data_IF_072477915274
#
_entry.id   IF_072477915274
#
_cell.length_a   1.000
_cell.length_b   1.000
_cell.length_c   1.000
_cell.angle_alpha   90.00
_cell.angle_beta   90.00
_cell.angle_gamma   90.00
#
_symmetry.space_group_name_H-M   'P 1'
#
loop_
_entity.id
_entity.type
_entity.pdbx_description
1 polymer ?
#
# COMPACT_ATOMS: atom_id res chain seq x y z
N UNK A 1 -2.24 -33.70 -7.10
CA UNK A 1 -1.73 -33.18 -6.49
C UNK A 1 -1.70 -31.63 -7.48
N UNK A 2 -1.84 -31.80 -8.66
CA UNK A 2 -2.38 -30.37 -9.31
C UNK A 2 -4.24 -29.92 -9.51
N UNK A 3 -5.12 -30.93 -8.97
CA UNK A 3 -5.82 -30.91 -9.15
C UNK A 3 -6.53 -29.81 -8.00
N UNK A 4 -5.58 -30.23 -6.92
CA UNK A 4 -6.02 -29.60 -5.87
C UNK A 4 -5.76 -28.49 -5.48
N UNK A 5 -4.46 -28.15 -6.26
CA UNK A 5 -3.76 -26.74 -6.30
C UNK A 5 -4.54 -25.71 -7.24
N UNK A 6 -4.88 -26.04 -7.92
CA UNK A 6 -6.21 -25.51 -8.90
C UNK A 6 -7.40 -25.11 -7.97
N UNK A 7 -7.86 -26.00 -7.47
CA UNK A 7 -9.13 -26.15 -7.00
C UNK A 7 -8.97 -24.73 -5.45
N UNK A 8 -7.77 -24.67 -5.17
CA UNK A 8 -7.55 -23.78 -4.18
C UNK A 8 -7.02 -22.10 -4.32
N UNK A 9 -6.73 -22.25 -5.40
CA UNK A 9 -6.72 -20.99 -6.30
C UNK A 9 -7.95 -20.54 -6.99
N UNK A 10 -8.33 -21.50 -7.56
CA UNK A 10 -10.13 -21.45 -7.97
C UNK A 10 -10.70 -20.66 -6.61
N UNK A 11 -11.03 -21.42 -5.74
CA UNK A 11 -12.28 -20.80 -5.04
C UNK A 11 -10.91 -19.47 -4.25
N UNK A 12 -10.22 -18.99 -4.41
CA UNK A 12 -9.93 -17.78 -3.83
C UNK A 12 -10.10 -16.38 -5.07
N UNK A 13 -10.24 -16.93 -6.42
CA UNK A 13 -10.37 -16.12 -7.79
C UNK A 13 -11.16 -15.03 -7.42
N UNK A 14 -12.26 -14.81 -6.54
CA UNK A 14 -13.03 -13.96 -7.02
C UNK A 14 -12.95 -12.75 -5.66
N UNK A 15 -12.00 -13.11 -4.37
CA UNK A 15 -11.65 -12.62 -3.10
C UNK A 15 -10.51 -11.85 -4.08
N UNK A 16 -9.96 -12.25 -4.83
CA UNK A 16 -8.37 -11.46 -5.34
C UNK A 16 -8.84 -10.36 -6.36
N UNK A 17 -9.69 -10.93 -7.56
CA UNK A 17 -9.98 -10.05 -8.55
C UNK A 17 -10.92 -8.75 -7.96
N UNK A 18 -11.58 -8.86 -6.70
CA UNK A 18 -12.42 -7.91 -5.94
C UNK A 18 -11.18 -7.14 -5.31
N UNK A 19 -10.16 -7.17 -4.68
CA UNK A 19 -9.42 -6.62 -3.70
C UNK A 19 -8.18 -6.22 -4.94
N UNK A 20 -7.71 -6.91 -5.93
CA UNK A 20 -6.72 -6.27 -6.76
C UNK A 20 -7.60 -5.09 -7.73
N UNK A 21 -9.05 -5.06 -8.10
CA UNK A 21 -10.13 -4.12 -9.14
C UNK A 21 -10.23 -3.09 -8.31
N UNK A 22 -10.14 -3.09 -7.24
CA UNK A 22 -10.19 -1.90 -5.88
C UNK A 22 -8.75 -1.50 -5.63
N UNK A 23 -8.18 -2.33 -5.39
CA UNK A 23 -6.59 -0.90 -5.63
C UNK A 23 -6.35 -0.99 -6.61
N UNK A 24 -6.35 -1.04 -7.90
CA UNK A 24 -6.22 -0.36 -9.44
C UNK A 24 -6.92 0.84 -9.30
N UNK A 25 -8.33 0.72 -8.99
CA UNK A 25 -9.18 1.90 -8.61
C UNK A 25 -8.35 3.16 -8.51
N UNK A 26 -8.44 2.64 -6.79
CA UNK A 26 -7.77 4.10 -5.52
C UNK A 26 -6.40 4.21 -6.15
N UNK A 27 -5.74 3.35 -7.10
CA UNK A 27 -4.19 3.95 -7.45
C UNK A 27 -4.71 4.76 -8.49
N UNK A 28 -5.64 4.84 -9.48
CA UNK A 28 -6.33 6.00 -10.49
C UNK A 28 -6.81 6.75 -9.53
N UNK A 29 -7.53 6.59 -8.57
CA UNK A 29 -7.83 7.72 -7.91
C UNK A 29 -6.58 8.74 -7.32
N UNK A 30 -5.65 7.96 -6.56
CA UNK A 30 -4.36 8.80 -6.28
C UNK A 30 -3.82 9.88 -7.19
N UNK A 31 -4.15 9.78 -8.62
CA UNK A 31 -3.19 10.55 -9.41
C UNK A 31 -4.28 11.47 -9.71
N UNK A 32 -5.19 11.17 -9.67
CA UNK A 32 -6.13 12.51 -9.86
C UNK A 32 -6.15 13.41 -8.30
N UNK A 33 -5.84 12.63 -6.84
CA UNK A 33 -5.63 13.47 -5.94
C UNK A 33 -4.54 14.56 -5.87
N UNK A 34 -3.33 13.66 -6.44
CA UNK A 34 -2.15 14.42 -6.54
C UNK A 34 -2.06 15.71 -7.69
N UNK A 35 -3.04 15.59 -8.81
CA UNK A 35 -2.93 16.42 -10.14
C UNK A 35 -3.55 17.89 -9.49
N UNK A 36 -4.79 17.59 -8.62
CA UNK A 36 -5.89 18.70 -8.10
C UNK A 36 -4.65 19.16 -6.74
N UNK A 37 -3.80 18.80 -6.08
CA UNK A 37 -3.08 18.84 -5.37
C UNK A 37 -2.07 19.83 -5.97
N UNK A 38 -1.68 19.24 -7.15
CA UNK A 38 -0.18 20.39 -7.36
C UNK A 38 -1.00 21.68 -8.16
N UNK A 39 -2.12 21.06 -8.74
CA UNK A 39 -2.95 22.60 -9.44
C UNK A 39 -2.99 23.89 -8.17
N UNK A 40 -3.36 23.40 -7.46
CA UNK A 40 -3.71 24.38 -6.16
C UNK A 40 -2.31 24.52 -5.35
N UNK A 41 -1.24 23.95 -5.15
CA UNK A 41 -0.20 24.29 -4.94
C UNK A 41 0.84 25.76 -5.72
N UNK A 42 0.58 25.47 -7.19
CA UNK A 42 1.31 26.47 -8.02
C UNK A 42 1.00 27.73 -7.97
N UNK A 43 -0.85 27.30 -6.79
CA UNK A 43 -0.97 29.24 -6.84
C UNK A 43 -0.51 29.64 -5.66
N UNK A 44 0.48 29.01 -4.44
CA UNK A 44 0.24 29.21 -3.47
C UNK A 44 2.17 29.32 -2.76
N UNK A 45 2.80 28.25 -3.17
CA UNK A 45 4.25 28.01 -3.19
C UNK A 45 4.79 26.63 -3.39
N UNK A 46 6.25 27.00 -3.46
CA UNK A 46 7.51 25.96 -3.77
C UNK A 46 7.15 24.12 -3.51
N UNK A 47 7.81 23.84 -4.93
CA UNK A 47 7.90 22.08 -5.04
C UNK A 47 8.00 21.15 -3.87
N UNK A 48 8.39 21.67 -2.57
CA UNK A 48 8.82 20.39 -2.08
C UNK A 48 7.61 19.65 -1.41
N UNK A 49 6.34 20.07 -0.95
CA UNK A 49 5.56 18.64 -0.10
C UNK A 49 4.99 17.95 -0.74
N UNK A 50 4.45 17.62 -2.51
CA UNK A 50 4.14 17.04 -3.34
C UNK A 50 4.76 15.66 -2.80
N UNK A 51 5.85 15.83 -2.85
CA UNK A 51 6.42 14.27 -2.99
C UNK A 51 6.52 13.60 -1.71
N UNK A 52 6.24 14.04 -0.38
CA UNK A 52 6.11 13.07 0.31
C UNK A 52 5.47 12.23 0.85
N UNK A 53 3.93 12.92 0.40
CA UNK A 53 2.37 12.67 1.14
C UNK A 53 1.90 11.52 -0.29
N UNK A 54 2.16 11.41 -1.12
CA UNK A 54 1.63 10.77 -2.41
C UNK A 54 2.29 9.03 -3.13
N UNK A 55 3.51 8.99 -2.61
CA UNK A 55 4.25 7.72 -3.12
C UNK A 55 4.12 6.71 -1.76
N UNK A 56 4.27 6.88 -0.93
CA UNK A 56 4.14 5.16 0.08
C UNK A 56 2.65 4.76 -0.51
N UNK A 57 1.52 5.56 -0.55
CA UNK A 57 -0.19 5.23 -0.68
C UNK A 57 -0.12 4.47 -2.11
N UNK A 58 0.73 5.09 -3.05
CA UNK A 58 0.43 4.11 -4.35
C UNK A 58 0.93 2.88 -4.57
N UNK A 59 2.14 3.08 -3.95
CA UNK A 59 3.01 1.72 -3.54
C UNK A 59 2.35 0.56 -2.56
N UNK A 60 1.47 1.00 -1.58
CA UNK A 60 0.81 0.25 -1.14
C UNK A 60 -0.15 -0.75 -2.13
N UNK A 61 -1.37 0.25 -2.96
CA UNK A 61 -1.91 0.22 -3.49
C UNK A 61 -1.93 -0.56 -4.99
N UNK A 62 -0.75 -0.49 -5.61
CA UNK A 62 0.60 -1.03 -6.51
C UNK A 62 0.58 -2.63 -5.87
N UNK A 63 1.20 -2.78 -4.94
CA UNK A 63 1.54 -3.87 -4.18
C UNK A 63 -0.08 -4.87 -4.04
N UNK A 64 -0.81 -4.51 -3.37
CA UNK A 64 -2.07 -5.21 -3.52
C UNK A 64 -2.59 -5.49 -4.83
N UNK A 65 -2.75 -4.73 -5.78
CA UNK A 65 -2.66 -5.27 -7.11
C UNK A 65 -1.48 -5.99 -7.58
N UNK A 66 -0.93 -5.95 -7.35
CA UNK A 66 0.50 -7.12 -7.97
C UNK A 66 0.28 -8.60 -7.22
N UNK A 67 -0.18 -8.61 -5.84
CA UNK A 67 -0.63 -9.77 -5.13
C UNK A 67 -2.09 -10.85 -5.19
N UNK A 68 -2.55 -9.60 -5.42
CA UNK A 68 -4.34 -10.21 -6.49
C UNK A 68 -3.82 -10.89 -8.16
N UNK A 69 -2.88 -9.73 -9.17
CA UNK A 69 -2.52 -10.28 -10.10
C UNK A 69 -1.58 -11.48 -10.09
N UNK A 70 -0.91 -11.53 -9.31
CA UNK A 70 -0.15 -12.91 -9.46
C UNK A 70 -1.24 -14.31 -8.64
N UNK A 71 -1.66 -14.41 -7.39
CA UNK A 71 -2.60 -15.31 -6.96
C UNK A 71 -4.11 -15.70 -7.83
N UNK A 72 -4.23 -14.56 -9.25
CA UNK A 72 -5.04 -14.90 -9.96
C UNK A 72 -4.96 -15.12 -10.93
N UNK A 73 -3.43 -15.45 -11.37
CA UNK A 73 -2.75 -16.20 -12.52
C UNK A 73 -3.08 -17.44 -12.71
N UNK A 74 -2.94 -17.97 -13.88
CA UNK A 74 -3.37 -19.28 -14.42
C UNK A 74 -1.75 -20.43 -14.08
N UNK A 75 -1.33 -20.35 -12.91
CA UNK A 75 -0.22 -21.02 -12.37
C UNK A 75 -0.06 -22.85 -12.53
N UNK A 76 0.96 -23.40 -13.38
CA UNK A 76 0.51 -24.70 -13.39
C UNK A 76 1.48 -25.51 -12.48
N UNK A 77 2.22 -24.40 -11.04
CA UNK A 77 2.52 -24.72 -9.59
C UNK A 77 2.62 -23.71 -8.97
N UNK A 78 2.23 -24.15 -7.87
CA UNK A 78 2.30 -23.24 -6.39
C UNK A 78 3.95 -22.45 -5.93
N UNK A 79 4.67 -23.24 -6.59
CA UNK A 79 5.93 -22.76 -6.26
C UNK A 79 6.43 -21.49 -7.21
N UNK A 80 5.90 -21.30 -8.16
CA UNK A 80 6.14 -20.02 -9.06
C UNK A 80 5.06 -18.96 -8.78
N UNK A 81 4.22 -19.00 -8.05
CA UNK A 81 3.53 -17.96 -7.41
C UNK A 81 3.94 -17.30 -6.01
N UNK A 82 4.74 -18.20 -5.41
CA UNK A 82 5.37 -18.38 -4.33
C UNK A 82 6.28 -17.80 -4.22
N UNK A 83 7.33 -17.59 -5.16
CA UNK A 83 8.53 -16.87 -6.04
C UNK A 83 8.34 -15.17 -6.24
N UNK A 84 7.05 -15.43 -6.87
CA UNK A 84 6.59 -13.71 -7.49
C UNK A 84 6.05 -13.60 -5.94
N UNK A 85 5.01 -14.02 -4.95
CA UNK A 85 4.94 -13.51 -3.80
C UNK A 85 6.14 -13.17 -2.94
N UNK A 86 6.73 -13.97 -2.56
CA UNK A 86 8.10 -13.81 -2.10
C UNK A 86 8.79 -12.40 -2.21
N UNK A 87 9.55 -12.47 -3.96
CA UNK A 87 9.96 -11.10 -4.32
C UNK A 87 8.70 -10.10 -4.05
N UNK A 88 8.09 -9.71 -3.88
CA UNK A 88 6.94 -8.80 -3.54
C UNK A 88 7.26 -8.50 -2.37
N UNK A 89 7.00 -9.43 -1.39
CA UNK A 89 7.19 -9.22 0.00
C UNK A 89 8.43 -8.74 0.62
N UNK A 90 9.55 -9.53 -0.22
CA UNK A 90 11.03 -8.88 0.44
C UNK A 90 11.34 -7.78 -0.38
N UNK A 91 10.82 -6.99 -1.78
CA UNK A 91 10.71 -5.34 -1.82
C UNK A 91 10.13 -4.40 -0.99
N UNK A 92 9.09 -4.85 -0.47
CA UNK A 92 8.28 -4.28 0.36
C UNK A 92 8.90 -4.08 1.96
N UNK A 93 9.25 -4.82 2.97
CA UNK A 93 10.48 -5.17 3.82
C UNK A 93 11.64 -4.42 2.97
N UNK A 94 12.27 -4.01 2.30
CA UNK A 94 13.30 -3.17 1.53
C UNK A 94 12.53 -1.88 1.63
N UNK A 95 11.54 -1.62 1.03
CA UNK A 95 10.77 -0.38 1.18
C UNK A 95 10.81 0.22 2.07
N UNK A 96 9.45 -0.08 3.12
CA UNK A 96 9.58 -0.20 4.65
C UNK A 96 10.61 0.36 5.05
N UNK A 97 11.46 -0.50 5.19
CA UNK A 97 12.77 -0.13 5.95
C UNK A 97 13.58 1.34 5.41
N UNK A 98 13.39 1.17 4.02
CA UNK A 98 13.90 3.07 3.04
C UNK A 98 13.19 3.96 3.95
N UNK A 99 12.31 3.90 3.98
CA UNK A 99 11.29 4.73 4.61
C UNK A 99 11.14 5.28 5.84
N UNK A 100 10.94 4.33 6.64
CA UNK A 100 11.68 4.43 8.09
C UNK A 100 13.10 5.51 8.47
N UNK A 101 14.18 4.73 7.50
CA UNK A 101 15.40 5.14 7.92
C UNK A 101 15.17 6.83 7.14
N UNK A 102 14.52 7.00 6.33
CA UNK A 102 14.62 8.25 5.91
C UNK A 102 13.94 9.01 6.84
N UNK A 103 12.63 8.85 7.43
CA UNK A 103 11.84 9.64 8.45
C UNK A 103 12.70 9.70 9.92
N UNK A 104 13.44 8.92 10.16
CA UNK A 104 13.99 9.17 11.33
C UNK A 104 15.11 9.85 11.02
N UNK A 105 15.86 10.04 9.62
CA UNK A 105 17.09 11.05 9.80
C UNK A 105 16.18 11.89 9.34
N UNK A 106 14.70 12.44 9.52
CA UNK A 106 14.43 14.07 9.44
C UNK A 106 13.76 14.38 10.78
N UNK A 107 14.84 15.52 11.19
CA UNK A 107 15.27 15.94 12.83
C UNK A 107 14.07 17.21 13.16
N UNK A 108 12.86 17.46 12.31
CA UNK A 108 12.10 18.82 12.39
C UNK A 108 10.71 17.93 12.55
N UNK A 109 10.12 16.95 12.68
CA UNK A 109 8.91 16.31 12.54
C UNK A 109 8.82 15.43 14.05
N UNK A 110 8.16 15.88 14.88
CA UNK A 110 8.16 14.72 15.59
C UNK A 110 6.97 13.74 16.00
N UNK A 111 7.43 12.65 15.16
CA UNK A 111 6.37 11.59 14.43
C UNK A 111 5.33 11.06 16.00
N UNK A 112 4.08 11.10 15.65
CA UNK A 112 3.05 11.05 16.90
C UNK A 112 2.88 9.48 16.46
N UNK A 113 2.67 8.98 17.75
CA UNK A 113 2.58 7.09 17.55
C UNK A 113 1.39 6.31 17.02
N UNK A 114 0.38 7.02 16.18
CA UNK A 114 -0.32 6.41 15.42
C UNK A 114 0.40 6.73 13.73
N UNK A 115 1.57 7.43 13.36
CA UNK A 115 1.76 7.66 12.19
C UNK A 115 2.74 6.32 12.63
N UNK A 116 3.67 6.42 13.37
CA UNK A 116 4.63 5.08 13.63
C UNK A 116 4.02 3.87 13.23
N UNK A 117 2.95 3.35 13.88
CA UNK A 117 1.77 2.10 13.64
C UNK A 117 1.19 1.96 12.00
N UNK A 118 0.84 3.21 12.05
CA UNK A 118 0.00 2.76 10.44
C UNK A 118 1.36 3.36 9.06
N UNK A 119 2.37 3.63 9.26
CA UNK A 119 3.40 3.93 8.70
C UNK A 119 4.27 3.20 8.11
N UNK A 120 4.90 2.25 9.24
CA UNK A 120 5.84 2.16 10.01
C UNK A 120 5.55 0.25 10.01
N UNK A 121 5.01 0.39 11.16
CA UNK A 121 4.77 -1.03 11.55
C UNK A 121 3.93 -2.27 10.94
N UNK A 122 2.66 -1.54 10.50
CA UNK A 122 1.92 -2.49 9.98
C UNK A 122 2.32 -3.14 8.94
N UNK A 123 3.11 -1.79 7.68
CA UNK A 123 3.76 -2.37 6.23
C UNK A 123 4.77 -3.23 6.60
N UNK A 124 5.70 -3.16 7.88
CA UNK A 124 6.60 -4.12 8.10
C UNK A 124 6.35 -5.59 8.25
N UNK A 125 5.37 -5.54 8.69
CA UNK A 125 4.09 -6.66 9.25
C UNK A 125 4.10 -7.14 7.94
N UNK A 126 3.15 -6.41 7.53
CA UNK A 126 2.78 -7.59 6.12
C UNK A 126 3.66 -7.57 5.21
N UNK A 127 4.20 -6.99 5.01
CA UNK A 127 5.05 -7.78 3.87
C UNK A 127 6.42 -8.36 4.70
N UNK A 128 6.49 -8.65 5.66
CA UNK A 128 6.96 -9.84 6.61
C UNK A 128 6.49 -11.18 6.55
N UNK A 129 5.16 -10.81 7.21
CA UNK A 129 3.96 -11.91 7.12
C UNK A 129 4.18 -12.59 5.26
N UNK A 130 4.15 -11.68 4.40
CA UNK A 130 3.85 -11.67 3.03
C UNK A 130 4.97 -13.00 2.35
N UNK A 131 6.64 -12.88 3.05
CA UNK A 131 7.46 -13.48 3.09
C UNK A 131 7.55 -14.91 3.38
N UNK A 132 6.90 -15.05 4.75
CA UNK A 132 6.71 -16.05 5.37
C UNK A 132 5.76 -17.13 4.58
N UNK A 133 4.80 -16.16 4.47
CA UNK A 133 3.42 -17.11 4.18
C UNK A 133 4.20 -17.63 2.61
N UNK A 134 5.11 -16.99 1.82
CA UNK A 134 5.65 -17.47 0.66
C UNK A 134 6.10 -18.57 0.53
N UNK A 135 7.05 -19.09 1.64
CA UNK A 135 7.45 -19.86 2.14
C UNK A 135 7.15 -20.88 2.55
N UNK A 136 5.89 -20.88 3.23
CA UNK A 136 5.14 -21.90 3.31
C UNK A 136 4.08 -22.37 2.49
N UNK A 137 3.45 -21.24 1.09
CA UNK A 137 2.73 -21.94 0.65
C UNK A 137 2.90 -23.40 0.09
N UNK A 138 4.19 -24.03 0.04
CA UNK A 138 3.78 -25.31 -0.65
C UNK A 138 3.43 -26.25 0.24
N UNK A 139 3.89 -26.13 1.40
CA UNK A 139 3.65 -27.16 2.69
C UNK A 139 2.12 -26.73 3.25
N UNK A 140 1.83 -25.08 3.61
CA UNK A 140 0.87 -24.66 4.07
C UNK A 140 -0.52 -24.58 3.47
N UNK A 141 -1.16 -24.47 1.80
CA UNK A 141 -1.65 -23.43 0.76
C UNK A 141 -2.84 -23.07 1.72
N UNK A 142 -3.86 -23.31 2.08
CA UNK A 142 -4.91 -23.09 2.47
C UNK A 142 -4.22 -21.81 3.53
N UNK A 143 -3.55 -22.32 4.73
CA UNK A 143 -2.88 -21.31 5.57
C UNK A 143 -2.52 -19.70 5.17
N UNK A 144 -1.79 -20.40 4.35
CA UNK A 144 -0.89 -18.92 3.15
C UNK A 144 -1.41 -18.38 2.45
N UNK A 145 -2.58 -18.76 2.21
CA UNK A 145 -3.53 -17.97 1.13
C UNK A 145 -4.22 -17.10 2.10
N UNK A 146 -4.85 -17.34 3.15
CA UNK A 146 -5.35 -16.51 4.29
C UNK A 146 -4.85 -15.67 4.63
N UNK A 147 -3.21 -15.82 4.83
CA UNK A 147 -2.18 -14.71 5.16
C UNK A 147 -2.32 -13.77 3.84
N UNK A 148 -1.44 -14.22 2.62
CA UNK A 148 -2.00 -13.46 1.71
C UNK A 148 -2.45 -12.64 1.62
N UNK A 149 -3.95 -12.94 1.47
CA UNK A 149 -5.37 -12.23 1.39
C UNK A 149 -5.77 -11.18 2.39
N UNK A 150 -5.10 -11.70 3.98
CA UNK A 150 -5.31 -10.92 5.01
C UNK A 150 -4.14 -9.21 4.77
N UNK A 151 -2.99 -9.57 4.14
CA UNK A 151 -2.00 -8.69 4.02
C UNK A 151 -2.43 -7.58 2.62
N UNK A 152 -3.04 -8.44 1.38
CA UNK A 152 -3.65 -7.49 0.15
C UNK A 152 -4.29 -7.03 0.87
N UNK A 153 -5.58 -7.17 1.73
CA UNK A 153 -6.03 -6.45 2.97
C UNK A 153 -6.37 -4.99 3.14
N UNK A 154 -4.79 -5.60 3.89
CA UNK A 154 -4.39 -4.42 4.97
C UNK A 154 -3.30 -3.69 3.90
N UNK A 155 -2.93 -3.86 3.06
CA UNK A 155 -2.16 -2.64 2.15
C UNK A 155 -3.01 -2.17 1.95
N UNK A 156 -4.25 -2.58 1.34
CA UNK A 156 -5.09 -1.31 0.56
C UNK A 156 -5.80 -0.72 2.20
N UNK A 157 -6.08 -1.67 3.04
CA UNK A 157 -6.85 -0.30 3.87
C UNK A 157 -5.57 0.84 4.60
N UNK A 158 -4.69 0.19 4.67
CA UNK A 158 -2.83 1.49 4.91
C UNK A 158 -3.25 2.59 4.06
N UNK A 159 -3.62 2.38 2.80
CA UNK A 159 -3.33 3.07 1.35
C UNK A 159 -4.77 3.69 1.30
N UNK A 160 -5.78 3.51 2.08
CA UNK A 160 -7.23 4.42 2.12
C UNK A 160 -6.91 5.24 3.77
N UNK A 161 -6.05 4.41 4.30
CA UNK A 161 -5.92 5.66 5.50
C UNK A 161 -5.31 6.76 5.60
N UNK A 162 -3.73 6.82 4.90
CA UNK A 162 -2.71 7.34 4.33
C UNK A 162 -3.49 8.47 3.28
N UNK A 163 -4.34 8.09 2.82
CA UNK A 163 -4.77 8.65 1.47
C UNK A 163 -6.19 9.70 2.43
N UNK A 164 -6.89 9.17 3.38
CA UNK A 164 -8.04 9.68 4.07
C UNK A 164 -7.34 11.25 4.55
N UNK A 165 -6.29 10.85 5.50
CA UNK A 165 -5.41 11.73 5.95
C UNK A 165 -4.80 13.04 5.19
N UNK A 166 -4.02 12.23 4.08
CA UNK A 166 -3.69 13.58 3.02
C UNK A 166 -4.78 14.50 2.51
N UNK A 167 -5.97 13.93 2.68
CA UNK A 167 -7.37 14.93 1.84
C UNK A 167 -7.27 15.86 2.89
N UNK A 168 -7.44 15.40 4.19
CA UNK A 168 -8.22 15.80 5.21
C UNK A 168 -7.30 16.89 5.48
N UNK A 169 -6.02 16.48 5.95
CA UNK A 169 -4.80 17.38 6.10
C UNK A 169 -5.18 18.79 4.77
N UNK A 170 -5.16 18.11 3.80
CA UNK A 170 -5.32 19.83 2.81
C UNK A 170 -6.84 20.36 2.98
N UNK A 171 -7.86 19.36 2.54
CA UNK A 171 -9.32 20.43 3.08
C UNK A 171 -8.95 20.96 4.46
N UNK A 172 -8.70 21.03 5.59
CA UNK A 172 -8.44 21.88 6.75
C UNK A 172 -7.32 22.95 6.40
N UNK A 173 -6.13 22.65 5.73
CA UNK A 173 -5.68 24.22 5.98
C UNK A 173 -5.81 25.28 4.85
N UNK A 174 -6.74 24.57 3.20
CA UNK A 174 -7.22 25.34 2.84
C UNK A 174 -8.14 26.02 3.46
N UNK A 175 -8.78 25.73 4.37
CA UNK A 175 -10.36 26.96 5.00
C UNK A 175 -9.39 27.94 6.17
N UNK A 176 -8.12 27.79 6.56
CA UNK A 176 -7.36 28.40 7.32
C UNK A 176 -6.75 29.39 6.35
N UNK A 177 -6.11 29.07 5.37
CA UNK A 177 -5.34 29.95 4.26
C UNK A 177 -6.76 31.41 4.26
N UNK A 178 -7.48 30.55 3.88
CA UNK A 178 -8.95 31.70 3.33
C UNK A 178 -9.52 32.36 4.17
N UNK A 179 -9.52 31.87 5.61
CA UNK A 179 -9.71 33.13 6.93
C UNK A 179 -8.52 33.73 7.34
N UNK A 180 -7.45 33.63 6.79
CA UNK A 180 -6.24 34.74 7.51
C UNK A 180 -6.82 36.03 6.36
N UNK A 181 -6.28 36.84 7.60
CA UNK A 181 -6.10 38.51 6.83
C UNK A 181 -5.34 38.92 5.96
N UNK A 182 -5.59 39.46 4.86
CA UNK A 182 -4.56 40.20 3.84
C UNK A 182 -3.02 40.82 5.18
N UNK A 183 -2.12 40.62 4.24
CA UNK A 183 -0.92 41.06 5.11
C UNK A 183 -0.98 42.63 4.81
N UNK A 184 -1.27 43.16 6.29
CA UNK A 184 -0.80 44.79 5.95
C UNK A 184 0.56 45.71 5.56
#
# INVERSE_FOLDING_TARGET
MHESIASHLSAWESFYVIVGSSAAALTGLQFVVITLIADTERLHSGPREISAFGTPTVVHFCAALLIAAILSAPWNRLGSAGIGIGATGAVGVGYAVLITRRARRQTGYQPVMEDWIWHTILPFVGYGSLVLAALFLHQHPPESLFVIGAVALLLVFIGIHNAWDTVTYIAINRDQQKSSPPPS
#
